data_IF_162812597453
#
_entry.id   IF_162812597453
#
_cell.length_a   1.000
_cell.length_b   1.000
_cell.length_c   1.000
_cell.angle_alpha   90.00
_cell.angle_beta   90.00
_cell.angle_gamma   90.00
#
_symmetry.space_group_name_H-M   'P 1'
#
loop_
_entity.id
_entity.type
_entity.pdbx_description
1 polymer ?
#
# COMPACT_ATOMS: atom_id res chain seq x y z
N UNK A 1 12.34 27.03 -7.46
CA UNK A 1 12.03 25.28 -8.29
C UNK A 1 12.22 25.19 -6.83
N UNK A 2 10.84 24.12 -6.15
CA UNK A 2 11.32 23.17 -5.08
C UNK A 2 11.97 21.97 -5.85
N UNK A 3 12.88 21.61 -5.50
CA UNK A 3 13.89 20.70 -5.89
C UNK A 3 13.37 19.45 -7.14
N UNK A 4 13.38 19.85 -8.30
CA UNK A 4 12.00 18.76 -9.32
C UNK A 4 13.01 17.48 -9.65
N UNK A 5 12.54 16.34 -9.99
CA UNK A 5 12.92 15.27 -10.10
C UNK A 5 12.74 14.83 -11.80
N UNK A 6 13.52 14.14 -12.04
CA UNK A 6 13.17 13.63 -13.56
C UNK A 6 12.20 12.42 -13.46
N UNK A 7 11.03 12.10 -14.40
CA UNK A 7 10.31 11.24 -14.19
C UNK A 7 11.09 10.03 -14.88
N UNK A 8 12.14 9.74 -15.38
CA UNK A 8 12.93 8.71 -15.51
C UNK A 8 13.68 7.96 -14.67
N UNK A 9 14.00 8.81 -13.59
CA UNK A 9 15.08 8.65 -12.07
C UNK A 9 14.27 8.34 -10.88
N UNK A 10 12.88 9.23 -10.98
CA UNK A 10 12.01 9.37 -9.75
C UNK A 10 10.27 9.12 -10.23
N UNK A 11 9.55 8.40 -9.52
CA UNK A 11 7.96 8.76 -10.34
C UNK A 11 7.77 9.48 -8.99
N UNK A 12 8.46 10.15 -8.46
CA UNK A 12 7.82 11.74 -7.50
C UNK A 12 8.39 12.96 -8.20
N UNK A 13 7.19 13.91 -8.05
CA UNK A 13 7.74 15.40 -8.99
C UNK A 13 8.75 16.54 -8.85
N UNK A 14 8.94 16.15 -6.98
CA UNK A 14 9.65 17.08 -6.27
C UNK A 14 10.46 16.35 -4.85
N UNK A 15 11.81 16.20 -4.30
CA UNK A 15 12.31 15.56 -3.30
C UNK A 15 11.17 15.85 -2.32
N UNK A 16 10.84 16.96 -2.16
CA UNK A 16 9.82 17.50 -0.93
C UNK A 16 8.60 16.03 -0.46
N UNK A 17 8.29 15.81 -1.86
CA UNK A 17 7.22 14.24 -1.89
C UNK A 17 7.88 13.28 -1.87
N UNK A 18 9.11 13.19 -2.01
CA UNK A 18 9.78 11.47 -2.29
C UNK A 18 9.81 11.49 -0.59
N UNK A 19 10.30 12.38 -0.14
CA UNK A 19 10.95 12.20 1.52
C UNK A 19 9.57 12.38 2.33
N UNK A 20 8.54 13.07 1.89
CA UNK A 20 7.15 12.92 2.78
C UNK A 20 6.96 11.18 2.35
N UNK A 21 6.83 11.18 1.15
CA UNK A 21 6.85 9.54 0.98
C UNK A 21 7.57 8.68 2.07
N UNK A 22 8.78 8.69 2.11
CA UNK A 22 9.59 7.48 2.59
C UNK A 22 9.59 7.99 4.15
N UNK A 23 9.04 8.74 4.29
CA UNK A 23 9.01 9.08 6.14
C UNK A 23 7.65 8.26 6.12
N UNK A 24 6.71 8.38 5.53
CA UNK A 24 5.51 7.55 5.71
C UNK A 24 5.69 6.27 5.62
N UNK A 25 6.17 6.14 4.73
CA UNK A 25 7.15 4.28 3.80
C UNK A 25 7.55 3.70 5.52
N UNK A 26 8.58 4.23 6.11
CA UNK A 26 9.64 3.80 7.04
C UNK A 26 8.66 3.55 8.20
N UNK A 27 7.42 4.50 8.38
CA UNK A 27 6.29 4.44 9.40
C UNK A 27 5.60 3.52 9.35
N UNK A 28 5.48 3.02 8.20
CA UNK A 28 4.78 1.91 8.00
C UNK A 28 5.20 0.97 8.62
N UNK A 29 6.29 0.66 7.79
CA UNK A 29 7.04 -0.35 7.83
C UNK A 29 7.43 -1.10 9.18
N UNK A 30 7.76 0.20 9.99
CA UNK A 30 8.39 -0.37 11.56
C UNK A 30 6.72 -0.43 12.44
N UNK A 31 5.55 -0.20 12.01
CA UNK A 31 4.34 -0.52 12.63
C UNK A 31 4.06 -2.28 12.07
N UNK A 32 3.86 -2.27 11.41
CA UNK A 32 3.98 -3.52 10.32
C UNK A 32 4.98 -4.72 11.01
N UNK A 33 6.95 -4.73 10.96
CA UNK A 33 7.15 -5.35 11.52
C UNK A 33 6.98 -5.26 13.19
N UNK A 34 6.60 -4.45 13.88
CA UNK A 34 5.96 -4.61 15.55
C UNK A 34 4.73 -5.29 15.48
N UNK A 35 4.38 -5.93 14.63
CA UNK A 35 3.16 -6.58 14.70
C UNK A 35 3.28 -7.90 15.27
N UNK A 36 2.72 -8.00 16.69
CA UNK A 36 3.01 -9.82 17.01
C UNK A 36 2.47 -11.03 16.17
N UNK A 37 1.47 -10.57 15.23
CA UNK A 37 0.92 -11.60 14.56
C UNK A 37 1.37 -12.64 13.72
N UNK A 38 1.47 -13.83 13.61
CA UNK A 38 2.34 -14.28 12.61
C UNK A 38 1.78 -14.13 10.91
N UNK A 39 2.80 -14.40 9.89
CA UNK A 39 2.92 -14.56 8.89
C UNK A 39 1.65 -15.34 8.10
N UNK A 40 0.97 -14.99 7.53
CA UNK A 40 -0.71 -15.50 6.68
C UNK A 40 0.46 -15.88 5.76
N UNK A 41 -0.10 -17.59 5.15
CA UNK A 41 0.23 -18.11 3.85
C UNK A 41 -0.22 -17.61 3.01
N UNK A 42 0.26 -17.65 1.49
CA UNK A 42 0.17 -17.08 0.34
C UNK A 42 -1.10 -16.82 -0.06
N UNK A 43 -1.71 -18.96 -0.27
CA UNK A 43 -3.11 -19.38 -0.27
C UNK A 43 -4.32 -18.64 0.72
N UNK A 44 -3.74 -18.59 2.12
CA UNK A 44 -4.68 -17.50 3.07
C UNK A 44 -5.35 -16.75 2.60
N UNK A 45 -4.25 -15.74 2.27
CA UNK A 45 -4.39 -14.40 1.99
C UNK A 45 -4.73 -14.33 0.39
N UNK A 46 -5.00 -15.39 -0.33
CA UNK A 46 -5.83 -14.78 -1.80
C UNK A 46 -6.96 -15.38 -1.47
N UNK A 47 -8.11 -16.19 -0.58
CA UNK A 47 -8.68 -16.87 -0.42
C UNK A 47 -9.27 -15.50 0.79
N UNK A 48 -9.36 -14.85 1.67
CA UNK A 48 -9.65 -13.61 1.95
C UNK A 48 -10.02 -13.00 1.04
N UNK A 49 -9.31 -12.26 0.33
CA UNK A 49 -9.11 -11.76 -1.05
C UNK A 49 -10.05 -12.09 -1.48
N UNK A 50 -10.35 -13.12 -2.34
CA UNK A 50 -11.60 -13.44 -3.18
C UNK A 50 -13.03 -13.37 -2.71
N UNK A 51 -13.02 -13.47 -1.02
CA UNK A 51 -14.25 -13.43 -0.49
C UNK A 51 -14.27 -11.87 -0.40
N UNK A 52 -13.67 -11.60 -0.25
CA UNK A 52 -13.49 -9.57 0.15
C UNK A 52 -14.27 -8.77 -1.10
N UNK A 53 -13.76 -9.41 -2.59
CA UNK A 53 -13.92 -9.14 -3.36
C UNK A 53 -15.87 -9.94 -4.03
N UNK A 54 -15.80 -10.32 -3.79
CA UNK A 54 -17.09 -11.55 -3.81
C UNK A 54 -18.17 -10.40 -3.09
N UNK A 55 -18.11 -9.95 -2.04
CA UNK A 55 -18.75 -8.95 -1.25
C UNK A 55 -18.87 -8.20 -1.48
N UNK A 56 -18.04 -7.27 -2.10
CA UNK A 56 -18.15 -6.03 -2.70
C UNK A 56 -19.17 -5.95 -4.08
N UNK A 57 -18.86 -7.02 -4.93
CA UNK A 57 -19.56 -7.08 -6.07
C UNK A 57 -21.24 -7.64 -6.15
N UNK A 58 -20.96 -8.53 -4.90
CA UNK A 58 -22.56 -8.58 -4.19
C UNK A 58 -23.17 -7.60 -4.32
N UNK A 59 -22.63 -6.20 -3.44
CA UNK A 59 -23.24 -4.83 -2.65
C UNK A 59 -23.58 -4.23 -4.09
N UNK A 60 -22.52 -4.18 -5.02
CA UNK A 60 -22.66 -3.29 -5.93
C UNK A 60 -23.74 -3.85 -7.12
N UNK A 61 -24.07 -5.18 -7.36
CA UNK A 61 -25.18 -5.92 -7.99
C UNK A 61 -26.52 -5.51 -7.19
N UNK A 62 -26.89 -4.65 -5.90
CA UNK A 62 -27.85 -4.62 -5.61
C UNK A 62 -28.42 -3.07 -5.32
N UNK A 63 -27.76 -2.25 -6.22
CA UNK A 63 -28.08 -0.97 -6.64
C UNK A 63 -27.79 -0.95 -8.02
#
# INVERSE_FOLDING_TARGET
MKNALSPFVSEFETIEQENSYTTWLREKAAMSLANPHPALAHDEVMAEMETIIEQFEAEQKKF
#
